data_IF_526842605037
#
_entry.id   IF_526842605037
#
_cell.length_a   1.000
_cell.length_b   1.000
_cell.length_c   1.000
_cell.angle_alpha   90.00
_cell.angle_beta   90.00
_cell.angle_gamma   90.00
#
_symmetry.space_group_name_H-M   'P 1'
#
loop_
_entity.id
_entity.type
_entity.pdbx_description
1 polymer ?
#
# COMPACT_ATOMS: atom_id res chain seq x y z
N UNK A 1 -3.66 9.88 11.18
CA UNK A 1 -3.55 9.97 9.92
C UNK A 1 -3.13 10.05 8.91
N UNK A 2 -1.96 10.82 8.86
CA UNK A 2 -0.96 11.20 7.96
C UNK A 2 -0.58 10.43 7.14
N UNK A 3 -0.22 8.90 7.82
CA UNK A 3 -0.14 8.29 6.61
C UNK A 3 -1.41 7.32 5.54
N UNK A 4 -2.62 7.47 6.41
CA UNK A 4 -3.44 6.91 5.48
C UNK A 4 -4.01 7.78 4.56
N UNK A 5 -3.80 9.52 4.49
CA UNK A 5 -4.07 10.25 3.66
C UNK A 5 -2.92 10.38 2.82
N UNK A 6 -1.63 9.93 3.09
CA UNK A 6 -0.81 10.06 2.10
C UNK A 6 -0.73 9.04 1.22
N UNK A 7 -0.87 7.84 1.33
CA UNK A 7 -1.78 6.45 1.15
C UNK A 7 -2.44 6.65 -0.11
N UNK A 8 -3.53 7.07 0.24
CA UNK A 8 -4.87 7.62 -0.42
C UNK A 8 -4.32 8.44 -1.83
N UNK A 9 -3.40 9.33 -1.55
CA UNK A 9 -3.08 10.20 -2.32
C UNK A 9 -2.23 9.98 -3.43
N UNK A 10 -1.29 9.06 -3.44
CA UNK A 10 -0.56 8.07 -3.90
C UNK A 10 -1.54 7.31 -4.84
N UNK A 11 -2.71 6.03 -4.08
CA UNK A 11 -3.18 5.28 -4.97
C UNK A 11 -3.95 6.40 -5.81
N UNK A 12 -4.80 7.19 -5.16
CA UNK A 12 -5.68 8.19 -6.62
C UNK A 12 -5.12 8.68 -7.23
N UNK A 13 -3.79 9.53 -6.99
CA UNK A 13 -3.38 10.13 -8.18
C UNK A 13 -2.92 9.29 -9.42
N UNK A 14 -2.41 8.06 -8.90
CA UNK A 14 -1.50 7.03 -10.15
C UNK A 14 -2.48 6.00 -10.35
N UNK A 15 -3.60 6.21 -9.93
CA UNK A 15 -4.77 4.89 -10.25
C UNK A 15 -4.44 3.70 -9.63
N UNK A 16 -3.10 3.41 -9.03
CA UNK A 16 -2.48 2.09 -9.21
C UNK A 16 -1.85 1.79 -7.33
N UNK A 17 -2.39 0.69 -7.11
CA UNK A 17 -1.91 0.15 -5.63
C UNK A 17 -0.24 -0.28 -5.63
N UNK A 18 0.19 -0.67 -7.01
CA UNK A 18 1.43 -1.09 -6.87
C UNK A 18 2.23 0.15 -7.05
N UNK A 19 2.03 1.22 -7.53
CA UNK A 19 3.11 2.58 -7.03
C UNK A 19 2.74 3.01 -6.18
N UNK A 20 1.98 2.69 -5.20
CA UNK A 20 1.67 2.91 -3.58
C UNK A 20 3.05 1.80 -2.80
N UNK A 21 3.17 0.65 -3.34
CA UNK A 21 4.07 -0.45 -3.08
C UNK A 21 5.20 -0.53 -2.78
N UNK A 22 5.33 0.47 -4.23
CA UNK A 22 6.88 0.58 -4.51
C UNK A 22 7.41 1.87 -3.59
N UNK A 23 6.69 2.84 -3.44
CA UNK A 23 6.94 3.79 -2.53
C UNK A 23 7.63 3.27 -1.32
N UNK A 24 6.17 1.96 -0.66
CA UNK A 24 6.81 1.80 1.15
C UNK A 24 7.82 0.76 0.49
N UNK A 25 8.39 0.63 -0.59
CA UNK A 25 9.85 -0.13 -0.52
C UNK A 25 10.81 0.51 -0.27
N UNK A 26 10.65 2.04 -1.05
CA UNK A 26 11.46 3.21 -1.07
C UNK A 26 11.48 3.52 0.32
N UNK A 27 10.60 4.18 1.19
CA UNK A 27 10.76 4.92 2.58
C UNK A 27 10.62 3.85 3.52
N UNK A 28 11.03 2.67 3.76
CA UNK A 28 10.88 1.38 4.87
C UNK A 28 11.59 2.26 6.19
N UNK A 29 12.11 3.37 6.24
CA UNK A 29 12.65 4.13 7.33
C UNK A 29 11.49 4.97 7.60
N UNK A 30 10.80 5.40 7.80
CA UNK A 30 9.04 6.01 7.93
C UNK A 30 9.16 5.48 9.35
N UNK A 31 8.67 6.43 9.67
CA UNK A 31 7.95 5.80 11.24
C UNK A 31 6.70 4.69 11.16
N UNK A 32 6.57 3.77 11.60
CA UNK A 32 6.23 2.50 11.81
C UNK A 32 4.46 2.99 11.74
N UNK A 33 3.74 4.31 12.80
CA UNK A 33 2.54 4.19 12.80
C UNK A 33 1.88 4.85 11.50
N UNK A 34 3.15 5.89 10.92
CA UNK A 34 2.85 6.10 9.06
C UNK A 34 2.69 5.28 8.41
N UNK A 35 3.78 4.39 8.20
CA UNK A 35 3.73 2.88 7.66
C UNK A 35 2.57 1.92 7.69
N UNK A 36 2.03 1.86 9.01
CA UNK A 36 0.84 1.19 8.92
C UNK A 36 -0.41 1.92 8.36
N UNK A 37 -0.41 3.63 8.47
CA UNK A 37 -1.72 4.14 8.20
C UNK A 37 -1.82 4.22 6.58
N UNK A 38 -0.51 3.77 5.74
CA UNK A 38 -0.04 4.19 4.60
C UNK A 38 -0.59 3.02 4.10
N UNK A 39 -0.51 1.65 4.68
CA UNK A 39 -0.52 0.62 4.53
C UNK A 39 -2.27 0.01 4.03
N UNK A 40 -2.61 0.48 5.33
CA UNK A 40 -4.53 0.70 5.31
C UNK A 40 -5.05 1.17 4.26
N UNK A 41 -4.65 2.50 3.41
CA UNK A 41 -4.89 3.02 2.55
C UNK A 41 -4.88 2.63 1.39
N UNK A 42 -3.91 1.69 1.07
CA UNK A 42 -3.52 0.67 -0.18
C UNK A 42 -4.75 -0.18 0.15
N UNK A 43 -4.90 -1.16 0.92
CA UNK A 43 -5.70 -1.75 1.15
C UNK A 43 -7.16 -1.18 1.07
N UNK A 44 -7.67 -0.07 1.62
CA UNK A 44 -9.12 0.23 1.08
C UNK A 44 -8.96 0.67 -0.14
N UNK A 45 -7.94 1.62 -0.84
CA UNK A 45 -8.12 1.54 -2.03
C UNK A 45 -8.38 -0.10 -3.16
N UNK A 46 -7.54 -0.86 -2.63
CA UNK A 46 -7.96 -2.48 -3.57
C UNK A 46 -8.78 -2.71 -3.72
N UNK A 47 -9.60 -3.07 -2.07
CA UNK A 47 -10.77 -3.03 -2.11
C UNK A 47 -11.68 -2.48 -2.39
N UNK A 48 -11.88 -1.29 -2.23
CA UNK A 48 -13.20 -0.43 -3.27
C UNK A 48 -12.65 -0.45 -5.14
N UNK A 49 -11.62 -0.92 -5.21
CA UNK A 49 -11.68 -1.51 -6.68
C UNK A 49 -11.29 -3.09 -6.84
N UNK A 50 -12.26 -3.60 -6.46
CA UNK A 50 -12.11 -5.03 -6.62
C UNK A 50 -10.58 -5.92 -6.97
N UNK A 51 -10.13 -5.16 -6.27
CA UNK A 51 -8.12 -5.18 -6.77
C UNK A 51 -7.75 -6.93 -5.43
N UNK A 52 -6.79 -7.93 -6.09
CA UNK A 52 -6.45 -8.81 -5.43
C UNK A 52 -6.05 -7.68 -3.92
N UNK A 53 -5.53 -8.28 -3.35
CA UNK A 53 -5.13 -8.17 -2.26
C UNK A 53 -4.01 -9.42 -1.83
N UNK A 54 -2.45 -8.62 -2.64
CA UNK A 54 -1.77 -9.30 -2.69
C UNK A 54 -1.35 -9.97 -1.13
N UNK A 55 -1.83 -11.59 -0.82
CA UNK A 55 -1.11 -12.08 0.15
C UNK A 55 0.25 -12.14 -0.62
N UNK A 56 1.46 -12.00 -0.22
CA UNK A 56 2.57 -11.94 -0.45
C UNK A 56 3.18 -13.69 0.36
N UNK A 57 2.16 -14.48 -0.15
CA UNK A 57 2.63 -15.77 -0.09
C UNK A 57 3.62 -16.15 -0.88
N UNK A 58 4.96 -16.23 -0.25
CA UNK A 58 6.32 -16.56 -1.23
C UNK A 58 5.86 -17.90 -1.21
N UNK A 59 5.41 -18.29 -2.74
CA UNK A 59 5.36 -19.72 -3.22
C UNK A 59 6.52 -19.97 -2.99
N UNK A 60 7.02 -21.07 -1.73
CA UNK A 60 8.30 -21.84 -2.36
C UNK A 60 7.87 -22.93 -3.29
N UNK A 61 7.59 -23.04 -4.26
CA UNK A 61 7.68 -24.35 -5.09
C UNK A 61 9.28 -24.34 -5.96
N UNK A 62 10.18 -25.18 -5.74
CA UNK A 62 9.86 -26.71 -5.64
C UNK A 62 10.79 -27.31 -6.47
#
# INVERSE_FOLDING_TARGET
MAGYNAGRTIALQTGSADAGHRWLAEHRETDSAFIAGYEWALWDYQDANGLVHGSRTVAISG
#
